data_IF_798046380391
#
_entry.id   IF_798046380391
#
_cell.length_a   1.000
_cell.length_b   1.000
_cell.length_c   1.000
_cell.angle_alpha   90.00
_cell.angle_beta   90.00
_cell.angle_gamma   90.00
#
_symmetry.space_group_name_H-M   'P 1'
#
loop_
_entity.id
_entity.type
_entity.pdbx_description
1 polymer ?
#
# COMPACT_ATOMS: atom_id res chain seq x y z
N UNK A 1 -15.47 58.92 27.67
CA UNK A 1 -16.42 57.87 28.25
C UNK A 1 -16.50 56.76 27.23
N UNK A 2 -15.70 55.57 27.25
CA UNK A 2 -16.02 54.92 26.55
C UNK A 2 -16.62 53.38 26.75
N UNK A 3 -17.93 53.20 25.98
CA UNK A 3 -17.99 51.92 26.07
C UNK A 3 -17.92 51.41 25.06
N UNK A 4 -16.97 50.13 25.76
CA UNK A 4 -16.95 48.73 25.05
C UNK A 4 -17.66 47.75 24.75
N UNK A 5 -17.74 47.44 23.65
CA UNK A 5 -18.57 45.65 23.21
C UNK A 5 -18.71 45.04 23.98
N UNK A 6 -20.06 44.25 24.08
CA UNK A 6 -20.46 43.16 25.16
C UNK A 6 -21.50 43.15 24.48
N UNK A 7 -21.46 42.21 23.24
CA UNK A 7 -22.39 41.92 22.16
C UNK A 7 -21.97 40.85 21.07
N UNK A 8 -21.78 39.23 21.95
CA UNK A 8 -21.87 37.66 21.54
C UNK A 8 -21.87 36.63 22.00
N UNK A 9 -22.40 36.60 23.29
CA UNK A 9 -23.00 34.90 23.76
C UNK A 9 -23.90 34.62 23.59
N UNK A 10 -24.10 33.76 22.32
CA UNK A 10 -25.44 32.81 22.08
C UNK A 10 -24.95 31.30 22.81
N UNK A 11 -25.91 30.62 23.26
CA UNK A 11 -25.76 29.17 23.80
C UNK A 11 -25.64 28.62 22.84
N UNK A 12 -24.69 27.17 23.25
CA UNK A 12 -25.02 26.20 22.48
C UNK A 12 -25.89 25.60 22.47
N UNK A 13 -26.54 25.32 21.20
CA UNK A 13 -27.19 24.20 20.62
C UNK A 13 -26.60 22.96 21.11
N UNK A 14 -27.08 22.00 22.06
CA UNK A 14 -26.51 20.36 22.60
C UNK A 14 -26.65 19.50 21.16
N UNK A 15 -25.68 19.32 20.77
CA UNK A 15 -25.18 18.72 19.54
C UNK A 15 -25.26 17.32 20.26
N UNK A 16 -26.03 16.08 20.26
CA UNK A 16 -25.84 14.57 20.96
C UNK A 16 -25.29 13.93 20.03
N UNK A 17 -23.62 14.48 19.52
CA UNK A 17 -22.92 13.55 18.68
C UNK A 17 -21.52 12.75 19.78
N UNK A 18 -22.04 12.09 20.87
CA UNK A 18 -21.67 10.97 20.38
C UNK A 18 -20.05 10.88 20.51
N UNK A 19 -20.05 10.92 21.75
CA UNK A 19 -18.42 10.72 22.51
C UNK A 19 -18.15 9.21 22.07
N UNK A 20 -17.14 8.68 21.12
CA UNK A 20 -17.40 7.29 21.06
C UNK A 20 -15.32 7.70 21.38
N UNK A 21 -15.62 7.84 22.86
CA UNK A 21 -14.32 7.89 23.40
C UNK A 21 -13.20 6.39 22.90
N UNK A 22 -12.75 7.03 22.02
CA UNK A 22 -12.05 5.88 21.71
C UNK A 22 -10.91 4.88 22.80
N UNK A 23 -10.50 3.81 22.99
CA UNK A 23 -9.67 3.37 24.15
C UNK A 23 -8.54 3.37 23.35
N UNK A 24 -7.73 3.38 24.19
CA UNK A 24 -6.33 2.92 24.05
C UNK A 24 -5.90 1.68 24.35
N UNK A 25 -6.83 1.17 23.06
CA UNK A 25 -6.40 -0.29 22.87
C UNK A 25 -6.39 -1.17 21.50
N UNK A 26 -6.72 0.00 20.55
CA UNK A 26 -6.72 -0.48 18.93
C UNK A 26 -5.45 0.25 18.66
N UNK A 27 -4.43 0.13 19.15
CA UNK A 27 -3.21 0.32 18.43
C UNK A 27 -2.56 -1.35 17.75
N UNK A 28 -3.54 -2.19 17.76
CA UNK A 28 -3.08 -3.37 16.84
C UNK A 28 -3.08 -2.80 15.25
N UNK A 29 -2.19 -2.17 14.71
CA UNK A 29 -1.96 -2.09 13.44
C UNK A 29 -2.14 -3.19 12.44
N UNK A 30 -3.13 -3.65 12.20
CA UNK A 30 -4.16 -4.53 11.80
C UNK A 30 -3.22 -5.47 10.86
N UNK A 31 -2.50 -6.25 11.16
CA UNK A 31 -1.66 -7.39 10.18
C UNK A 31 -2.44 -7.22 8.72
N UNK A 32 -2.24 -7.04 7.35
CA UNK A 32 -3.06 -7.01 6.53
C UNK A 32 -3.34 -8.60 6.64
N UNK A 33 -4.56 -9.18 6.58
CA UNK A 33 -4.92 -10.35 6.40
C UNK A 33 -4.47 -10.85 4.98
N UNK A 34 -3.67 -12.12 5.21
CA UNK A 34 -3.39 -12.38 3.29
C UNK A 34 -4.23 -13.71 3.52
N UNK A 35 -4.45 -14.07 2.26
CA UNK A 35 -4.97 -15.31 1.93
C UNK A 35 -3.80 -15.61 1.15
N UNK A 36 -2.95 -16.84 1.75
CA UNK A 36 -2.13 -17.94 1.41
C UNK A 36 -0.39 -17.29 1.42
N UNK A 37 -0.41 -16.19 1.82
CA UNK A 37 0.85 -15.05 2.50
C UNK A 37 0.59 -13.93 1.40
N UNK A 38 -0.31 -14.13 0.28
CA UNK A 38 -0.72 -12.42 -0.24
C UNK A 38 -1.71 -11.41 0.62
N UNK A 39 -0.79 -10.46 0.44
CA UNK A 39 -1.73 -8.97 1.67
C UNK A 39 -2.10 -8.27 0.39
N UNK A 40 -3.02 -7.67 1.06
CA UNK A 40 -3.96 -6.55 0.46
C UNK A 40 -3.70 -5.23 0.85
N UNK A 41 -2.54 -4.65 0.56
CA UNK A 41 -2.15 -3.09 1.03
C UNK A 41 -2.69 -2.10 0.48
N UNK A 42 -3.94 -2.22 -0.62
CA UNK A 42 -4.23 -1.34 -0.72
C UNK A 42 -5.21 -0.22 -0.07
N UNK A 43 -4.84 0.30 1.45
CA UNK A 43 -5.21 0.79 2.50
C UNK A 43 -3.72 1.80 2.41
N UNK A 44 -2.91 1.72 1.86
CA UNK A 44 -2.09 2.59 2.15
C UNK A 44 -2.07 3.69 0.87
N UNK A 45 -1.56 4.74 1.50
CA UNK A 45 -1.39 5.77 1.05
C UNK A 45 -0.13 5.15 0.14
N UNK A 46 -0.38 6.08 -1.19
CA UNK A 46 0.82 5.76 -2.27
C UNK A 46 1.87 7.46 -2.09
N UNK A 47 2.99 7.64 -1.84
CA UNK A 47 3.70 8.55 -2.12
C UNK A 47 3.62 8.94 -3.31
N UNK A 48 4.04 10.31 -3.79
CA UNK A 48 4.17 11.52 -5.14
C UNK A 48 5.65 10.68 -5.65
N UNK A 49 6.41 10.38 -4.27
CA UNK A 49 7.81 9.93 -4.38
C UNK A 49 7.67 8.37 -5.18
N UNK A 50 6.68 7.56 -4.40
CA UNK A 50 7.13 5.86 -5.07
C UNK A 50 6.45 6.14 -6.05
N UNK A 51 5.44 6.54 -6.82
CA UNK A 51 5.08 6.89 -8.01
C UNK A 51 5.68 7.11 -9.37
N UNK A 52 6.04 8.61 -8.89
CA UNK A 52 7.34 9.00 -9.54
C UNK A 52 8.50 7.59 -9.77
N UNK A 53 9.18 6.99 -8.43
CA UNK A 53 10.08 5.84 -9.13
C UNK A 53 9.35 4.71 -9.67
N UNK A 54 8.37 4.48 -9.60
CA UNK A 54 7.31 3.53 -10.10
C UNK A 54 7.83 3.93 -11.78
N UNK A 55 7.03 4.87 -12.38
CA UNK A 55 7.09 4.85 -13.92
C UNK A 55 8.58 5.24 -14.06
N UNK A 56 9.64 5.88 -13.21
CA UNK A 56 11.19 6.06 -14.47
C UNK A 56 11.59 4.29 -13.80
N UNK A 57 11.15 3.64 -13.54
CA UNK A 57 11.47 2.10 -13.39
C UNK A 57 10.90 1.11 -14.03
N UNK A 58 9.43 1.28 -14.00
CA UNK A 58 8.89 -0.20 -14.33
C UNK A 58 7.55 0.72 -15.45
N UNK A 59 6.98 1.86 -15.52
CA UNK A 59 6.14 2.18 -16.32
C UNK A 59 6.55 3.23 -17.08
N UNK A 60 7.75 3.71 -17.69
CA UNK A 60 8.04 4.51 -18.55
C UNK A 60 6.91 5.14 -19.53
N UNK A 61 6.54 4.30 -19.94
CA UNK A 61 5.56 4.35 -21.15
C UNK A 61 4.10 4.77 -20.69
N UNK A 62 3.82 5.10 -19.19
CA UNK A 62 2.62 5.24 -18.73
C UNK A 62 2.47 7.02 -18.54
N UNK A 63 0.95 7.24 -18.64
CA UNK A 63 1.21 8.63 -18.09
C UNK A 63 1.10 8.61 -16.35
N UNK A 64 1.15 9.93 -15.79
CA UNK A 64 0.69 9.65 -14.19
C UNK A 64 -0.28 9.31 -13.68
N UNK A 65 -1.05 9.22 -14.53
CA UNK A 65 -2.86 8.78 -14.49
C UNK A 65 -2.68 7.47 -14.17
N UNK A 66 -2.14 6.35 -15.44
CA UNK A 66 -2.59 5.26 -15.65
C UNK A 66 -1.34 4.60 -14.56
N UNK A 67 -0.56 5.29 -14.60
CA UNK A 67 0.84 4.61 -13.49
C UNK A 67 0.44 4.41 -12.23
N UNK A 68 -0.38 5.44 -11.60
CA UNK A 68 -1.15 5.55 -10.31
C UNK A 68 -1.90 4.64 -10.30
N UNK A 69 -3.16 4.30 -11.38
CA UNK A 69 -3.69 3.29 -11.68
C UNK A 69 -3.19 1.91 -10.89
N UNK A 70 -2.24 1.76 -11.99
CA UNK A 70 -1.99 0.34 -12.22
C UNK A 70 -0.95 0.15 -10.53
N UNK A 71 -0.41 1.42 -9.83
CA UNK A 71 0.18 1.00 -8.93
C UNK A 71 -0.50 0.56 -7.37
N UNK A 72 -1.46 1.21 -7.54
CA UNK A 72 -3.34 1.11 -7.11
C UNK A 72 -3.58 -0.56 -7.00
N UNK A 73 -3.57 -0.47 -8.30
CA UNK A 73 -3.92 -2.09 -8.48
C UNK A 73 -3.02 -3.13 -7.90
N UNK A 74 -1.81 -2.97 -7.89
CA UNK A 74 -0.15 -3.74 -7.48
C UNK A 74 -0.25 -4.00 -5.80
N UNK A 75 -1.30 -3.09 -4.98
CA UNK A 75 -1.08 -2.96 -3.90
C UNK A 75 -1.89 -4.15 -3.14
N UNK A 76 -3.11 -4.96 -3.82
CA UNK A 76 -4.10 -5.81 -3.69
C UNK A 76 -3.34 -7.06 -3.72
N UNK A 77 -2.09 -7.50 -4.10
CA UNK A 77 -1.56 -8.79 -4.40
C UNK A 77 -0.53 -8.97 -3.72
N UNK A 78 0.01 -8.51 -2.77
CA UNK A 78 1.66 -8.43 -2.36
C UNK A 78 2.31 -9.17 -1.66
N UNK A 79 2.95 -9.39 -1.75
CA UNK A 79 3.78 -10.56 -0.56
C UNK A 79 4.72 -10.49 0.48
N UNK A 80 4.50 -10.50 1.37
CA UNK A 80 6.04 -9.56 2.63
C UNK A 80 7.23 -10.10 2.57
N UNK A 81 8.00 -9.62 2.24
CA UNK A 81 9.48 -10.50 1.99
C UNK A 81 9.90 -10.20 3.54
N UNK A 82 9.95 -9.01 3.81
CA UNK A 82 10.83 -8.88 5.27
C UNK A 82 10.42 -7.46 6.47
N UNK A 83 10.87 -7.25 7.26
CA UNK A 83 10.67 -5.97 8.25
C UNK A 83 11.96 -5.45 8.25
N UNK A 84 12.47 -4.58 7.98
CA UNK A 84 14.45 -3.63 8.73
C UNK A 84 13.79 -2.96 10.03
N UNK A 85 15.01 -2.84 10.34
CA UNK A 85 15.24 -1.90 11.91
C UNK A 85 14.37 -1.14 11.95
N UNK A 86 14.22 -0.46 11.13
CA UNK A 86 13.10 1.15 10.96
C UNK A 86 11.21 0.85 11.03
N UNK A 87 11.28 -0.65 10.98
CA UNK A 87 9.62 -0.83 10.88
C UNK A 87 9.10 -0.51 9.25
N UNK A 88 9.81 -0.78 8.02
CA UNK A 88 9.86 -0.40 6.92
C UNK A 88 9.42 -2.13 6.34
N UNK A 89 8.97 -2.15 5.64
CA UNK A 89 8.37 -3.44 5.11
C UNK A 89 8.51 -3.78 3.77
N UNK A 90 9.00 -4.94 3.39
CA UNK A 90 8.82 -4.76 1.74
C UNK A 90 8.32 -5.58 1.43
N UNK A 91 7.53 -5.57 0.36
CA UNK A 91 6.53 -6.24 -0.16
C UNK A 91 6.37 -6.31 -1.87
N UNK A 92 6.66 -7.79 -2.22
CA UNK A 92 6.73 -8.11 -3.59
C UNK A 92 5.36 -8.25 -4.53
N UNK A 93 5.56 -7.46 -5.47
CA UNK A 93 4.17 -7.44 -6.30
C UNK A 93 4.83 -8.06 -7.84
N UNK A 94 3.99 -8.30 -8.52
CA UNK A 94 4.25 -8.42 -10.09
C UNK A 94 3.38 -7.02 -11.02
N UNK A 95 4.41 -6.40 -11.79
CA UNK A 95 3.85 -5.79 -12.63
C UNK A 95 4.17 -6.00 -14.13
N UNK A 96 3.26 -6.88 -14.95
CA UNK A 96 3.76 -6.94 -16.56
C UNK A 96 4.69 -8.25 -16.22
N UNK A 97 4.57 -9.20 -15.97
CA UNK A 97 5.79 -10.22 -15.51
C UNK A 97 7.07 -9.99 -14.93
N UNK A 98 6.91 -8.17 -14.53
CA UNK A 98 8.09 -7.82 -14.00
C UNK A 98 7.75 -8.02 -12.00
N UNK A 99 8.71 -8.99 -11.74
CA UNK A 99 8.74 -8.94 -10.15
C UNK A 99 9.25 -6.91 -9.58
N UNK A 100 8.56 -6.37 -9.00
CA UNK A 100 8.65 -5.19 -8.27
C UNK A 100 8.70 -5.30 -6.76
N UNK A 101 9.33 -4.85 -5.74
CA UNK A 101 9.57 -4.67 -4.38
C UNK A 101 8.97 -3.21 -4.24
N UNK A 102 7.91 -2.81 -3.38
CA UNK A 102 7.11 -2.06 -2.61
C UNK A 102 7.97 -1.66 -1.21
N UNK A 103 8.30 -0.95 -0.59
CA UNK A 103 8.43 -0.15 0.58
C UNK A 103 7.92 0.57 1.13
N UNK A 104 6.99 -0.06 2.50
CA UNK A 104 6.56 0.88 2.97
C UNK A 104 6.72 1.08 4.20
N UNK A 105 5.99 2.36 4.84
CA UNK A 105 6.02 2.57 6.23
C UNK A 105 5.40 3.43 6.89
N UNK A 106 4.92 3.39 8.00
CA UNK A 106 3.96 4.04 8.92
C UNK A 106 2.53 4.26 8.04
N UNK A 107 2.07 3.49 7.20
CA UNK A 107 1.28 3.47 6.36
C UNK A 107 1.20 4.34 4.94
N UNK A 108 2.24 4.34 4.55
CA UNK A 108 2.65 5.00 3.60
C UNK A 108 3.40 3.88 2.43
N UNK A 109 3.33 3.37 1.21
CA UNK A 109 4.28 3.27 -0.19
C UNK A 109 4.98 4.30 -0.40
N UNK A 110 6.44 4.19 0.81
CA UNK A 110 7.82 5.36 0.21
C UNK A 110 8.41 5.17 -0.94
N UNK A 111 8.66 3.99 -1.52
CA UNK A 111 9.35 4.09 -3.12
C UNK A 111 9.07 2.49 -3.54
N UNK A 112 9.26 2.35 -4.68
CA UNK A 112 9.43 0.82 -5.68
C UNK A 112 10.94 0.71 -5.96
N UNK A 113 11.13 -0.77 -5.97
CA UNK A 113 12.24 -0.90 -6.23
C UNK A 113 12.31 -1.73 -7.22
N UNK A 114 12.88 -2.26 -7.65
CA UNK A 114 13.48 -3.83 -9.29
C UNK A 114 14.01 -4.13 -8.38
N UNK A 115 13.98 -5.70 -8.56
CA UNK A 115 14.05 -6.98 -7.88
C UNK A 115 15.91 -6.58 -7.70
N UNK A 116 16.68 -5.99 -8.98
CA UNK A 116 18.09 -5.94 -8.15
C UNK A 116 18.10 -5.10 -7.57
N UNK A 117 17.92 -3.27 -7.64
CA UNK A 117 18.02 -2.84 -6.81
C UNK A 117 17.74 -3.26 -5.08
N UNK A 118 16.44 -4.11 -5.43
CA UNK A 118 16.51 -4.72 -3.53
C UNK A 118 17.01 -5.75 -3.16
N UNK A 119 17.92 -6.36 -4.06
CA UNK A 119 18.88 -7.84 -3.72
C UNK A 119 20.26 -6.70 -3.01
N UNK A 120 20.61 -5.28 -3.11
CA UNK A 120 21.55 -4.78 -2.95
C UNK A 120 21.15 -4.24 -1.12
N UNK A 121 19.68 -3.81 -0.80
CA UNK A 121 19.04 -4.00 0.75
C UNK A 121 18.65 -5.02 1.43
N UNK A 122 18.48 -6.06 0.35
CA UNK A 122 17.59 -7.13 1.03
C UNK A 122 18.12 -7.72 2.57
N UNK A 123 19.26 -7.69 2.41
CA UNK A 123 20.11 -8.24 4.34
C UNK A 123 19.38 -6.79 5.17
N UNK A 124 18.88 -5.56 5.00
CA UNK A 124 18.29 -4.92 5.75
C UNK A 124 17.21 -5.21 6.10
N UNK A 125 16.27 -5.85 5.63
CA UNK A 125 15.15 -6.73 5.48
C UNK A 125 15.15 -8.52 6.02
N UNK A 126 16.31 -8.58 6.83
CA UNK A 126 16.30 -10.15 7.32
C UNK A 126 16.48 -11.28 6.28
N UNK A 127 17.06 -10.36 5.26
CA UNK A 127 17.17 -11.23 4.18
C UNK A 127 18.48 -12.06 3.52
N UNK A 128 19.75 -12.74 3.47
CA UNK A 128 20.82 -12.61 2.95
C UNK A 128 20.84 -13.08 1.40
N UNK A 129 19.43 -14.07 0.88
CA UNK A 129 19.17 -14.75 -0.57
C UNK A 129 17.90 -14.07 -0.73
N UNK A 130 17.57 -14.87 -1.75
CA UNK A 130 16.00 -15.30 -2.25
C UNK A 130 15.49 -16.54 -1.81
N UNK A 131 14.50 -16.52 -1.80
CA UNK A 131 14.17 -18.06 -1.67
C UNK A 131 14.25 -19.23 -2.50
N UNK A 132 14.79 -20.43 -1.85
CA UNK A 132 15.20 -21.01 -2.72
C UNK A 132 14.19 -21.83 -4.05
N UNK A 133 12.64 -21.46 -3.99
CA UNK A 133 11.96 -21.72 -5.21
C UNK A 133 11.16 -20.44 -5.64
N UNK A 134 11.75 -19.22 -5.34
CA UNK A 134 11.50 -17.62 -6.03
C UNK A 134 10.35 -18.07 -7.10
N UNK A 135 10.78 -18.15 -8.05
CA UNK A 135 10.07 -18.71 -9.38
C UNK A 135 8.39 -19.44 -8.77
N UNK A 136 8.54 -20.12 -7.86
CA UNK A 136 7.26 -20.40 -7.42
C UNK A 136 6.08 -19.48 -6.91
N UNK A 137 7.02 -19.09 -6.19
CA UNK A 137 6.35 -17.55 -5.38
C UNK A 137 6.09 -16.44 -6.22
N UNK A 138 7.01 -16.14 -7.44
CA UNK A 138 6.40 -15.40 -8.47
C UNK A 138 5.37 -15.67 -8.94
N UNK A 139 5.19 -16.87 -9.45
CA UNK A 139 4.23 -17.82 -10.14
C UNK A 139 2.70 -17.27 -9.38
N UNK A 140 2.30 -17.69 -7.98
CA UNK A 140 1.85 -17.49 -6.79
C UNK A 140 1.46 -16.34 -6.75
N UNK A 141 2.23 -14.97 -6.62
CA UNK A 141 1.75 -13.65 -6.69
C UNK A 141 1.16 -13.24 -8.15
N UNK A 142 1.78 -13.58 -8.81
CA UNK A 142 0.86 -13.26 -10.31
C UNK A 142 -0.19 -13.76 -10.40
N UNK A 143 -0.34 -15.43 -9.96
CA UNK A 143 -1.89 -15.74 -10.56
C UNK A 143 -3.10 -15.11 -8.96
N UNK A 144 -1.97 -14.34 -8.25
CA UNK A 144 -3.36 -13.63 -7.41
C UNK A 144 -3.99 -12.30 -7.83
N UNK A 145 -2.87 -11.99 -8.37
CA UNK A 145 -3.09 -10.84 -9.55
C UNK A 145 -3.67 -10.61 -11.04
N UNK A 146 -4.19 -11.53 -11.22
CA UNK A 146 -4.81 -13.21 -12.47
C UNK A 146 -6.34 -11.57 -12.33
N UNK A 147 -6.21 -10.44 -13.45
CA UNK A 147 -7.28 -10.09 -14.17
C UNK A 147 -8.69 -9.55 -13.87
N UNK A 148 -9.08 -8.02 -13.45
CA UNK A 148 -10.57 -7.64 -14.00
C UNK A 148 -10.79 -7.91 -15.35
N UNK A 149 -10.49 -8.48 -16.27
CA UNK A 149 -10.39 -9.09 -17.63
C UNK A 149 -11.53 -10.39 -17.20
N UNK A 150 -11.13 -10.90 -16.14
CA UNK A 150 -12.07 -12.24 -16.01
C UNK A 150 -13.46 -11.79 -15.81
N UNK A 151 -13.80 -10.56 -16.01
CA UNK A 151 -15.19 -10.67 -15.56
C UNK A 151 -16.16 -10.97 -16.60
N UNK A 152 -16.49 -12.56 -16.60
CA UNK A 152 -17.21 -12.97 -17.92
C UNK A 152 -18.53 -12.41 -17.76
N UNK A 153 -18.55 -12.04 -18.89
CA UNK A 153 -20.22 -11.43 -19.64
C UNK A 153 -20.80 -12.25 -19.36
N UNK A 154 -22.03 -11.92 -18.77
CA UNK A 154 -23.26 -12.99 -18.99
C UNK A 154 -23.78 -13.01 -20.24
N UNK A 155 -23.52 -14.33 -20.69
CA UNK A 155 -24.13 -14.92 -21.93
C UNK A 155 -25.89 -14.75 -21.91
N UNK A 156 -26.45 -13.69 -23.11
CA UNK A 156 -27.28 -13.62 -22.98
C UNK A 156 -27.92 -15.15 -23.91
N UNK A 157 -28.87 -15.78 -22.88
CA UNK A 157 -29.79 -16.99 -23.45
C UNK A 157 -30.62 -16.78 -24.90
#
# INVERSE_FOLDING_TARGET
MRLTLAALEAPLRANPLRNFAMSPKDSRETQPEGRHGLYDISRLHVSEHALERFRERVANSLSPDEAAIRLLALLRNCRKLGTNAESAIAFLAIYDDQPIVLITRGGNVVTCLSLDQFETVMSDFGRHRWPRRFGRWLRKTSQGNCDPSSIKSPQPD
#
